data_IF_367150804570
#
_entry.id   IF_367150804570
#
_cell.length_a   1.000
_cell.length_b   1.000
_cell.length_c   1.000
_cell.angle_alpha   90.00
_cell.angle_beta   90.00
_cell.angle_gamma   90.00
#
_symmetry.space_group_name_H-M   'P 1'
#
loop_
_entity.id
_entity.type
_entity.pdbx_description
1 polymer ?
#
# COMPACT_ATOMS: atom_id res chain seq x y z
N UNK A 1 31.75 23.88 -54.19
CA UNK A 1 29.88 24.05 -53.71
C UNK A 1 29.42 23.52 -53.28
N UNK A 2 28.73 22.47 -54.50
CA UNK A 2 27.83 21.01 -54.16
C UNK A 2 28.93 19.80 -54.06
N UNK A 3 30.10 19.45 -54.24
CA UNK A 3 30.91 18.66 -54.02
C UNK A 3 31.45 19.11 -52.40
N UNK A 4 31.45 20.19 -51.88
CA UNK A 4 32.38 20.84 -50.38
C UNK A 4 30.63 20.15 -49.85
N UNK A 5 29.44 20.48 -50.18
CA UNK A 5 28.12 20.02 -49.23
C UNK A 5 27.77 18.39 -49.53
N UNK A 6 28.47 18.06 -50.15
CA UNK A 6 28.43 16.12 -50.75
C UNK A 6 29.89 15.49 -49.69
N UNK A 7 30.60 16.60 -49.70
CA UNK A 7 31.26 15.77 -48.64
C UNK A 7 31.38 16.16 -47.02
N UNK A 8 31.32 17.24 -46.98
CA UNK A 8 30.28 17.79 -45.28
C UNK A 8 29.40 16.64 -45.05
N UNK A 9 28.01 16.24 -45.85
CA UNK A 9 27.29 15.54 -45.30
C UNK A 9 27.36 14.36 -44.76
N UNK A 10 28.84 13.43 -46.03
CA UNK A 10 29.04 12.16 -45.55
C UNK A 10 30.18 12.47 -44.08
N UNK A 11 30.77 12.90 -44.43
CA UNK A 11 31.55 13.33 -42.61
C UNK A 11 30.65 13.47 -41.50
N UNK A 12 29.75 14.29 -41.98
CA UNK A 12 28.90 14.66 -40.54
C UNK A 12 28.23 13.33 -40.21
N UNK A 13 27.09 12.63 -41.41
CA UNK A 13 26.57 11.15 -41.13
C UNK A 13 27.43 10.29 -40.57
N UNK A 14 29.15 9.87 -40.92
CA UNK A 14 29.75 9.25 -40.15
C UNK A 14 30.02 9.60 -38.70
N UNK A 15 30.14 10.65 -38.65
CA UNK A 15 30.99 11.26 -37.24
C UNK A 15 29.32 10.67 -36.34
N UNK A 16 28.21 11.20 -36.36
CA UNK A 16 27.20 11.30 -35.66
C UNK A 16 26.71 9.68 -35.92
N UNK A 17 27.13 9.02 -36.73
CA UNK A 17 26.99 7.53 -36.16
C UNK A 17 27.94 6.65 -35.67
N UNK A 18 29.18 7.29 -35.47
CA UNK A 18 30.06 6.82 -34.58
C UNK A 18 29.81 7.70 -33.36
N UNK A 19 28.99 8.40 -32.72
CA UNK A 19 28.78 9.22 -31.81
C UNK A 19 28.58 8.26 -30.31
N UNK A 20 29.41 8.20 -29.09
CA UNK A 20 29.68 6.98 -28.45
C UNK A 20 28.49 6.90 -27.36
N UNK A 21 27.95 8.45 -27.11
CA UNK A 21 27.19 8.90 -26.20
C UNK A 21 26.01 10.32 -26.33
N UNK A 22 25.17 10.50 -25.40
CA UNK A 22 24.49 11.56 -25.66
C UNK A 22 25.20 13.03 -25.47
N UNK A 23 26.22 12.63 -25.38
CA UNK A 23 26.74 14.41 -24.88
C UNK A 23 27.48 14.62 -26.04
N UNK A 24 28.51 13.70 -26.77
CA UNK A 24 29.11 13.62 -28.32
C UNK A 24 28.09 13.64 -29.47
N UNK A 25 26.89 13.21 -29.14
CA UNK A 25 26.14 13.35 -30.24
C UNK A 25 25.66 14.51 -30.27
N UNK A 26 25.62 16.03 -28.72
CA UNK A 26 24.97 17.12 -28.77
C UNK A 26 26.18 18.20 -29.51
N UNK A 27 27.13 17.33 -29.01
CA UNK A 27 28.07 18.32 -29.73
C UNK A 27 28.41 18.50 -31.18
N UNK A 28 28.46 17.03 -31.87
CA UNK A 28 27.78 17.09 -33.00
C UNK A 28 26.73 18.10 -34.21
N UNK A 29 25.88 17.72 -33.20
CA UNK A 29 24.77 18.70 -33.78
C UNK A 29 24.89 20.43 -33.28
N UNK A 30 25.29 20.18 -32.61
CA UNK A 30 26.05 21.78 -32.48
C UNK A 30 27.14 22.66 -33.38
N UNK A 31 28.03 21.67 -34.10
CA UNK A 31 29.32 21.47 -35.18
C UNK A 31 28.54 21.67 -35.96
N UNK A 32 27.69 20.68 -36.52
CA UNK A 32 26.99 20.75 -38.19
C UNK A 32 26.17 21.55 -38.49
N UNK A 33 24.71 21.56 -37.23
CA UNK A 33 23.69 22.27 -37.19
C UNK A 33 23.56 23.73 -36.55
N UNK A 34 24.46 23.74 -35.82
CA UNK A 34 24.61 25.15 -34.92
C UNK A 34 24.39 26.62 -35.69
N UNK A 35 23.74 27.18 -34.89
CA UNK A 35 24.03 28.94 -35.63
C UNK A 35 25.86 29.95 -36.26
N UNK A 36 26.67 28.91 -36.08
CA UNK A 36 28.29 28.63 -36.60
C UNK A 36 28.77 27.81 -37.78
N UNK A 37 27.84 26.66 -37.87
CA UNK A 37 28.24 25.35 -38.75
C UNK A 37 27.92 25.68 -40.12
N UNK A 38 28.98 24.89 -41.12
CA UNK A 38 29.92 25.28 -42.13
C UNK A 38 28.70 25.13 -43.06
N UNK A 39 27.43 24.45 -42.92
CA UNK A 39 25.86 24.28 -43.28
C UNK A 39 25.36 25.58 -43.39
N UNK A 40 25.30 25.97 -42.03
CA UNK A 40 24.80 27.26 -42.26
C UNK A 40 25.30 28.22 -42.53
N UNK A 41 26.66 28.39 -42.91
CA UNK A 41 27.55 29.25 -43.97
C UNK A 41 26.89 29.72 -44.84
N UNK A 42 27.30 28.22 -45.61
CA UNK A 42 26.94 27.62 -46.86
C UNK A 42 25.67 28.14 -47.11
N UNK A 43 24.37 28.02 -46.43
CA UNK A 43 23.20 28.29 -46.86
C UNK A 43 22.97 29.75 -47.21
N UNK A 44 23.61 30.54 -46.06
CA UNK A 44 23.98 31.89 -46.21
C UNK A 44 24.29 32.94 -46.92
N UNK A 45 25.25 32.12 -47.82
CA UNK A 45 25.81 32.33 -48.87
C UNK A 45 25.01 32.15 -50.47
N UNK A 46 24.17 31.41 -50.09
CA UNK A 46 23.06 31.14 -51.72
C UNK A 46 22.38 32.40 -52.13
N UNK A 47 22.23 33.57 -50.88
CA UNK A 47 21.75 34.77 -51.47
C UNK A 47 22.80 35.47 -52.63
N UNK A 48 23.77 35.36 -52.72
CA UNK A 48 24.79 35.58 -53.48
C UNK A 48 25.52 35.06 -54.95
N UNK A 49 24.84 34.08 -55.04
CA UNK A 49 24.88 33.24 -56.18
C UNK A 49 24.07 33.94 -57.66
N UNK A 50 24.64 32.78 -58.81
CA UNK A 50 23.61 33.55 -59.80
C UNK A 50 22.29 32.61 -60.01
N UNK A 51 21.59 32.99 -60.79
CA UNK A 51 20.17 33.00 -61.07
C UNK A 51 20.01 31.35 -61.41
N UNK A 52 21.07 31.16 -62.03
CA UNK A 52 21.46 29.58 -62.56
C UNK A 52 21.54 28.51 -61.53
N UNK A 53 22.82 29.02 -60.79
CA UNK A 53 23.05 27.94 -59.68
C UNK A 53 22.40 27.84 -58.41
N UNK A 54 22.02 29.07 -58.38
CA UNK A 54 21.06 29.21 -57.29
C UNK A 54 20.26 27.95 -56.62
N UNK A 55 19.34 27.17 -57.75
CA UNK A 55 18.27 25.95 -57.91
C UNK A 55 19.73 24.62 -57.47
N UNK A 56 20.43 24.66 -57.59
CA UNK A 56 21.12 23.65 -57.63
C UNK A 56 21.79 23.60 -56.36
N UNK A 57 22.20 24.26 -56.12
CA UNK A 57 22.83 24.87 -54.47
C UNK A 57 22.13 24.31 -53.08
N UNK A 58 20.99 25.26 -53.23
CA UNK A 58 19.84 24.99 -52.69
C UNK A 58 19.51 23.65 -52.36
N UNK A 59 18.98 23.14 -53.78
CA UNK A 59 18.69 21.44 -53.48
C UNK A 59 20.04 20.88 -52.64
N UNK A 60 20.91 20.77 -52.81
CA UNK A 60 22.41 19.83 -52.21
C UNK A 60 22.08 21.06 -50.58
N UNK A 61 21.82 21.77 -50.65
CA UNK A 61 22.27 22.07 -48.98
C UNK A 61 21.16 21.68 -48.11
N UNK A 62 19.93 21.85 -49.00
CA UNK A 62 18.61 21.30 -48.16
C UNK A 62 18.63 19.62 -47.87
N UNK A 63 19.07 18.90 -48.69
CA UNK A 63 19.35 17.51 -49.09
C UNK A 63 20.44 17.22 -47.73
N UNK A 64 21.54 17.59 -47.82
CA UNK A 64 22.48 17.33 -46.50
C UNK A 64 21.90 17.92 -45.32
N UNK A 65 20.95 18.86 -44.83
CA UNK A 65 20.60 19.20 -43.93
C UNK A 65 18.93 18.27 -43.31
N UNK A 66 18.64 17.55 -44.32
CA UNK A 66 18.29 16.57 -44.10
C UNK A 66 18.42 15.09 -43.37
N UNK A 67 19.67 14.88 -44.44
CA UNK A 67 20.38 13.59 -43.73
C UNK A 67 20.69 14.02 -42.56
N UNK A 68 21.69 14.68 -41.79
CA UNK A 68 22.05 15.36 -41.05
C UNK A 68 21.08 15.45 -39.74
N UNK A 69 20.08 15.95 -40.00
CA UNK A 69 18.70 15.94 -39.07
C UNK A 69 18.09 14.35 -38.94
N UNK A 70 17.93 13.58 -39.57
CA UNK A 70 17.26 12.20 -39.75
C UNK A 70 18.83 11.08 -38.96
N UNK A 71 19.81 11.34 -39.31
CA UNK A 71 20.98 10.72 -39.00
C UNK A 71 20.85 11.17 -37.40
N UNK A 72 20.74 12.44 -36.78
CA UNK A 72 20.86 12.72 -35.30
C UNK A 72 19.69 12.24 -34.74
N UNK A 73 18.41 12.28 -35.45
CA UNK A 73 17.55 11.62 -34.61
C UNK A 73 17.51 10.35 -34.66
N UNK A 74 18.08 9.09 -35.66
CA UNK A 74 18.48 7.53 -35.53
C UNK A 74 19.19 7.60 -34.48
N UNK A 75 20.03 8.50 -34.20
CA UNK A 75 21.03 8.10 -33.69
C UNK A 75 21.00 8.45 -31.83
N UNK A 76 20.18 9.36 -31.85
CA UNK A 76 19.40 9.78 -30.67
C UNK A 76 18.97 8.82 -29.82
N UNK A 77 17.89 7.68 -30.82
CA UNK A 77 17.25 7.00 -30.11
C UNK A 77 17.67 5.87 -30.18
N UNK A 78 18.58 5.86 -31.14
CA UNK A 78 19.75 4.00 -30.33
C UNK A 78 20.39 4.50 -28.84
N UNK A 79 20.76 5.63 -28.60
CA UNK A 79 21.22 6.08 -27.60
C UNK A 79 20.54 5.81 -26.32
N UNK A 80 19.38 6.71 -26.83
CA UNK A 80 18.15 6.17 -25.79
C UNK A 80 17.58 4.55 -24.88
N UNK A 81 17.81 4.06 -26.53
CA UNK A 81 17.21 2.66 -26.19
C UNK A 81 18.23 2.07 -25.05
N UNK A 82 19.75 1.97 -25.96
CA UNK A 82 20.59 1.43 -24.87
C UNK A 82 20.39 2.08 -23.92
N UNK A 83 20.52 3.23 -23.15
CA UNK A 83 20.51 3.23 -22.01
C UNK A 83 19.00 2.85 -20.80
N UNK A 84 18.17 2.29 -21.48
CA UNK A 84 17.08 1.62 -21.36
C UNK A 84 17.32 0.59 -20.60
N UNK A 85 18.53 0.01 -19.61
CA UNK A 85 18.18 -1.19 -19.31
C UNK A 85 17.20 -1.30 -18.26
N UNK A 86 16.28 -2.51 -19.06
CA UNK A 86 14.98 -2.39 -18.03
C UNK A 86 16.15 -3.22 -16.49
N UNK A 87 16.16 -2.59 -15.70
CA UNK A 87 16.30 -3.06 -14.47
C UNK A 87 14.97 -4.53 -13.97
N UNK A 88 15.67 -6.01 -14.59
CA UNK A 88 14.70 -6.96 -14.52
C UNK A 88 14.29 -6.80 -13.05
N UNK A 89 12.80 -6.09 -12.48
CA UNK A 89 12.88 -6.48 -10.52
C UNK A 89 11.69 -7.61 -10.75
N UNK A 90 12.05 -8.51 -9.67
CA UNK A 90 11.38 -9.63 -9.47
C UNK A 90 10.12 -9.15 -8.65
N UNK A 91 8.92 -8.88 -9.59
CA UNK A 91 7.45 -8.73 -8.64
C UNK A 91 6.45 -9.84 -7.99
N UNK A 92 7.28 -10.69 -7.65
CA UNK A 92 6.98 -11.81 -6.59
C UNK A 92 7.41 -11.46 -5.28
N UNK A 93 8.76 -11.14 -5.49
CA UNK A 93 9.23 -10.64 -3.99
C UNK A 93 8.44 -9.88 -3.09
N UNK A 94 8.46 -10.73 -1.80
CA UNK A 94 7.54 -9.64 -0.73
C UNK A 94 8.09 -8.94 -0.41
N UNK A 95 7.18 -7.52 -0.79
CA UNK A 95 7.16 -6.13 -0.01
C UNK A 95 6.90 -5.87 1.03
N UNK A 96 8.17 -4.96 1.78
CA UNK A 96 7.96 -4.44 3.14
C UNK A 96 6.38 -3.53 3.34
N UNK A 97 6.13 -4.46 4.15
CA UNK A 97 4.81 -4.60 4.85
C UNK A 97 4.75 -4.50 6.55
N UNK A 98 3.72 -3.16 6.83
CA UNK A 98 3.71 -3.67 8.35
C UNK A 98 3.20 -5.06 9.17
N UNK A 99 3.22 -5.08 10.16
CA UNK A 99 2.75 -6.44 11.06
C UNK A 99 1.31 -6.45 10.89
N UNK A 100 0.01 -7.08 10.48
CA UNK A 100 -1.35 -7.43 10.99
C UNK A 100 -1.48 -7.82 12.22
N UNK A 101 -2.19 -6.91 13.07
CA UNK A 101 -3.11 -7.53 14.29
C UNK A 101 -3.75 -8.50 14.21
N UNK A 102 -3.79 -9.47 15.18
CA UNK A 102 -4.82 -10.44 15.20
C UNK A 102 -5.83 -10.20 16.13
N UNK A 103 -6.76 -10.89 16.27
CA UNK A 103 -7.99 -11.07 17.58
C UNK A 103 -7.62 -12.23 18.50
N UNK A 104 -7.40 -11.84 19.60
CA UNK A 104 -7.55 -12.84 20.63
C UNK A 104 -8.53 -14.07 20.43
N UNK A 105 -8.17 -15.13 20.42
CA UNK A 105 -8.80 -16.29 20.01
C UNK A 105 -9.96 -16.37 20.82
N UNK A 106 -9.94 -16.18 22.16
CA UNK A 106 -11.21 -15.58 23.07
C UNK A 106 -12.30 -14.52 22.38
N UNK A 107 -11.82 -13.43 21.72
CA UNK A 107 -12.80 -12.48 21.20
C UNK A 107 -13.71 -13.52 19.93
N UNK A 108 -12.11 -13.96 19.15
CA UNK A 108 -13.18 -14.26 17.86
C UNK A 108 -14.02 -15.55 18.12
N UNK A 109 -14.18 -16.29 19.25
CA UNK A 109 -15.17 -17.34 19.32
C UNK A 109 -16.39 -16.48 19.89
N UNK A 110 -15.88 -15.49 20.84
CA UNK A 110 -17.11 -14.66 21.46
C UNK A 110 -17.53 -13.95 20.25
N UNK A 111 -17.05 -13.28 19.01
CA UNK A 111 -18.00 -12.34 18.61
C UNK A 111 -19.16 -13.46 17.15
N UNK A 112 -18.25 -14.87 17.41
CA UNK A 112 -19.19 -15.51 16.42
C UNK A 112 -19.92 -16.07 17.09
N UNK A 113 -20.22 -16.78 18.11
CA UNK A 113 -21.48 -16.68 18.96
C UNK A 113 -22.39 -16.08 19.37
N UNK A 114 -21.99 -14.63 20.03
CA UNK A 114 -22.90 -13.03 19.26
C UNK A 114 -23.29 -13.46 18.36
N UNK A 115 -23.01 -13.49 16.90
CA UNK A 115 -23.17 -13.12 15.97
C UNK A 115 -24.33 -14.00 15.23
N UNK A 116 -24.01 -15.59 15.78
CA UNK A 116 -24.86 -16.89 15.56
C UNK A 116 -26.66 -16.64 16.28
N UNK A 117 -26.62 -15.82 17.54
CA UNK A 117 -27.50 -15.91 18.82
C UNK A 117 -28.35 -14.60 17.98
N UNK A 118 -27.15 -13.55 17.67
CA UNK A 118 -28.04 -12.50 17.05
C UNK A 118 -28.84 -12.76 15.81
N UNK A 119 -28.66 -13.41 14.61
CA UNK A 119 -29.17 -13.99 13.85
C UNK A 119 -30.56 -14.47 13.88
N UNK A 120 -30.51 -15.51 15.38
CA UNK A 120 -31.72 -16.11 15.85
C UNK A 120 -32.58 -14.96 16.83
N UNK A 121 -32.43 -13.95 17.06
CA UNK A 121 -32.91 -12.34 17.62
C UNK A 121 -32.93 -12.63 18.77
N UNK A 122 -31.91 -12.92 19.41
CA UNK A 122 -31.26 -12.26 20.87
C UNK A 122 -30.79 -11.19 21.11
N UNK A 123 -30.44 -10.23 21.60
CA UNK A 123 -29.67 -9.29 21.92
C UNK A 123 -28.58 -9.35 23.24
N UNK A 124 -27.58 -8.37 22.95
CA UNK A 124 -26.10 -8.63 23.92
C UNK A 124 -26.73 -7.88 24.91
N UNK A 125 -26.37 -8.35 26.10
CA UNK A 125 -26.38 -7.71 27.24
C UNK A 125 -25.20 -7.61 28.17
N UNK A 126 -25.05 -6.37 28.68
CA UNK A 126 -23.45 -6.42 29.73
C UNK A 126 -24.12 -5.91 30.99
N UNK A 127 -23.04 -5.95 31.58
CA UNK A 127 -23.21 -5.58 33.42
C UNK A 127 -21.89 -5.97 34.34
N UNK A 128 -22.14 -5.45 35.31
CA UNK A 128 -20.56 -4.90 36.10
C UNK A 128 -20.26 -6.79 36.51
N UNK A 129 -18.46 -6.39 36.56
CA UNK A 129 -17.65 -7.89 36.87
C UNK A 129 -17.53 -7.57 38.26
N UNK A 130 -17.60 -6.33 39.03
CA UNK A 130 -17.80 -6.68 40.35
C UNK A 130 -19.66 -6.64 40.65
N UNK A 131 -19.52 -7.13 41.95
CA UNK A 131 -21.21 -7.45 41.59
C UNK A 131 -21.23 -8.18 43.55
N UNK A 132 -22.68 -8.00 43.90
CA UNK A 132 -23.37 -8.38 45.21
C UNK A 132 -23.82 -10.08 45.15
N UNK A 133 -23.92 -9.88 46.25
CA UNK A 133 -24.39 -11.35 46.58
C UNK A 133 -25.86 -11.97 46.38
N UNK A 134 -26.65 -10.68 45.88
CA UNK A 134 -27.81 -11.40 45.47
C UNK A 134 -27.97 -11.04 43.92
N UNK A 135 -27.28 -10.71 43.22
CA UNK A 135 -27.27 -11.13 41.96
C UNK A 135 -26.80 -11.85 41.38
N UNK A 136 -25.30 -12.29 42.09
CA UNK A 136 -24.67 -13.74 41.67
C UNK A 136 -25.16 -15.00 42.57
N UNK A 137 -25.87 -14.48 43.20
CA UNK A 137 -26.45 -15.97 44.28
C UNK A 137 -27.45 -16.00 44.59
N UNK A 138 -27.79 -15.21 45.29
CA UNK A 138 -29.34 -15.10 46.10
C UNK A 138 -30.69 -15.43 44.61
N UNK A 139 -31.01 -14.47 44.09
CA UNK A 139 -31.76 -14.69 43.04
C UNK A 139 -31.69 -15.81 42.30
N UNK A 140 -30.49 -16.57 42.02
CA UNK A 140 -30.30 -17.87 41.09
C UNK A 140 -30.56 -18.73 42.10
N UNK A 141 -31.55 -19.09 43.21
CA UNK A 141 -31.79 -19.87 44.32
C UNK A 141 -30.60 -20.64 44.87
N UNK A 142 -29.55 -19.77 44.71
CA UNK A 142 -28.27 -20.56 45.52
C UNK A 142 -27.89 -19.71 47.00
N UNK A 143 -28.23 -20.95 48.14
CA UNK A 143 -28.72 -20.72 49.33
C UNK A 143 -27.05 -19.93 49.93
N UNK A 144 -26.97 -19.70 51.17
CA UNK A 144 -25.86 -19.42 51.90
C UNK A 144 -24.54 -19.90 52.26
N UNK A 145 -25.81 -21.49 52.40
CA UNK A 145 -24.88 -22.59 52.67
C UNK A 145 -24.40 -23.36 51.52
N UNK A 146 -24.29 -22.72 50.13
CA UNK A 146 -24.39 -23.69 49.13
C UNK A 146 -22.58 -23.23 48.89
N UNK A 147 -22.17 -24.36 48.96
CA UNK A 147 -20.13 -24.61 48.62
C UNK A 147 -19.68 -23.69 47.51
N UNK A 148 -20.63 -23.01 46.40
CA UNK A 148 -19.81 -22.37 45.53
C UNK A 148 -20.06 -20.48 45.84
N UNK A 149 -20.55 -20.10 47.37
CA UNK A 149 -20.49 -19.46 47.95
C UNK A 149 -19.07 -19.16 48.96
N UNK A 150 -18.07 -20.36 49.35
CA UNK A 150 -17.43 -20.39 49.63
C UNK A 150 -15.93 -19.46 49.47
N UNK A 151 -15.46 -18.88 50.34
CA UNK A 151 -14.12 -17.81 50.16
C UNK A 151 -12.85 -18.43 49.44
N UNK A 152 -13.14 -19.81 49.30
CA UNK A 152 -12.50 -20.59 48.49
C UNK A 152 -12.53 -20.82 47.07
N UNK A 153 -13.62 -20.36 46.79
CA UNK A 153 -14.15 -20.21 45.61
C UNK A 153 -14.74 -19.29 44.89
N UNK A 154 -14.55 -18.13 46.18
CA UNK A 154 -15.35 -17.09 45.34
C UNK A 154 -14.16 -15.97 45.32
N UNK A 155 -14.18 -15.05 44.83
CA UNK A 155 -13.41 -13.68 45.48
C UNK A 155 -14.08 -12.49 46.18
N UNK A 156 -14.31 -12.37 47.28
CA UNK A 156 -14.79 -11.72 47.87
C UNK A 156 -14.33 -10.36 48.05
N UNK A 157 -14.85 -8.98 47.92
CA UNK A 157 -14.40 -7.77 47.87
C UNK A 157 -14.24 -6.74 49.84
N UNK A 158 -13.32 -6.12 50.34
CA UNK A 158 -13.26 -6.09 51.25
C UNK A 158 -14.30 -4.70 52.02
N UNK A 159 -15.21 -4.55 50.73
CA UNK A 159 -16.40 -3.77 50.98
C UNK A 159 -17.88 -4.84 50.86
N UNK A 160 -17.38 -6.12 51.21
CA UNK A 160 -18.88 -7.19 50.94
C UNK A 160 -18.91 -7.54 49.75
N UNK A 161 -19.11 -6.76 48.59
CA UNK A 161 -18.84 -7.10 47.06
C UNK A 161 -18.33 -8.47 46.86
N UNK A 162 -18.28 -8.82 45.05
CA UNK A 162 -17.33 -10.09 44.48
C UNK A 162 -17.16 -9.86 43.59
N UNK A 163 -16.41 -10.39 43.03
CA UNK A 163 -16.29 -10.60 41.58
C UNK A 163 -17.33 -11.46 41.02
N UNK A 164 -17.69 -11.40 40.05
CA UNK A 164 -19.31 -12.43 38.93
C UNK A 164 -18.28 -13.69 39.29
N UNK A 165 -18.78 -14.66 39.11
CA UNK A 165 -18.94 -15.98 39.26
C UNK A 165 -19.13 -16.53 37.89
N UNK A 166 -20.47 -16.01 37.39
CA UNK A 166 -21.13 -15.80 36.25
C UNK A 166 -21.45 -15.00 35.70
N UNK A 167 -22.13 -14.71 34.51
CA UNK A 167 -22.86 -13.67 33.92
C UNK A 167 -24.18 -13.93 33.71
N UNK A 168 -25.03 -14.87 34.70
CA UNK A 168 -26.29 -14.56 35.21
C UNK A 168 -26.85 -13.74 36.18
N UNK A 169 -25.71 -12.76 36.65
CA UNK A 169 -26.50 -11.07 37.20
C UNK A 169 -26.57 -10.63 36.64
N UNK A 170 -26.15 -10.61 35.06
CA UNK A 170 -26.72 -9.68 33.68
C UNK A 170 -28.33 -10.11 33.69
N UNK A 171 -28.55 -11.66 33.61
CA UNK A 171 -29.77 -12.51 33.44
C UNK A 171 -31.03 -11.70 34.45
N UNK A 172 -30.87 -11.99 36.09
CA UNK A 172 -31.35 -11.18 36.68
C UNK A 172 -31.53 -9.67 36.76
N UNK A 173 -30.54 -8.83 36.17
CA UNK A 173 -30.70 -7.37 36.41
C UNK A 173 -31.89 -6.96 34.82
N UNK A 174 -31.89 -7.44 33.50
CA UNK A 174 -32.45 -7.81 32.91
C UNK A 174 -33.99 -8.18 33.09
N UNK A 175 -34.31 -9.20 33.79
CA UNK A 175 -35.70 -9.86 33.75
C UNK A 175 -36.05 -8.74 35.26
N UNK A 176 -35.62 -8.29 35.99
CA UNK A 176 -35.86 -7.13 36.76
C UNK A 176 -36.25 -5.64 35.98
N UNK A 177 -35.81 -5.49 35.16
CA UNK A 177 -35.37 -4.44 34.73
C UNK A 177 -37.29 -4.36 33.37
N UNK A 178 -37.77 -5.40 32.88
CA UNK A 178 -38.30 -5.02 31.96
C UNK A 178 -39.62 -6.82 32.04
N UNK A 179 -40.48 -6.89 31.56
CA UNK A 179 -41.13 -8.19 31.43
C UNK A 179 -41.23 -8.93 30.58
N UNK A 180 -41.49 -10.05 30.15
CA UNK A 180 -41.43 -11.02 28.98
C UNK A 180 -41.82 -10.58 27.70
N UNK A 181 -41.65 -11.12 26.59
CA UNK A 181 -40.54 -11.63 26.74
C UNK A 181 -38.65 -10.93 26.55
N UNK A 182 -38.15 -11.82 26.60
CA UNK A 182 -36.92 -11.61 27.22
C UNK A 182 -35.92 -12.42 26.52
N UNK A 183 -35.53 -12.06 25.31
CA UNK A 183 -33.85 -12.92 24.61
C UNK A 183 -32.72 -12.39 24.63
N UNK A 184 -31.93 -12.44 25.55
CA UNK A 184 -30.26 -11.96 25.50
C UNK A 184 -29.44 -12.84 26.01
N UNK A 185 -28.59 -12.24 25.43
CA UNK A 185 -27.09 -13.39 25.32
C UNK A 185 -26.05 -12.20 26.02
N UNK A 186 -25.31 -12.75 27.27
CA UNK A 186 -24.47 -12.27 28.45
C UNK A 186 -22.91 -12.66 27.90
N UNK A 187 -22.09 -11.91 26.79
CA UNK A 187 -21.01 -12.88 27.20
C UNK A 187 -20.00 -11.67 28.08
N UNK A 188 -19.01 -12.35 28.92
CA UNK A 188 -18.02 -11.65 29.78
C UNK A 188 -17.37 -12.23 30.23
N UNK A 189 -16.29 -11.74 31.10
CA UNK A 189 -15.74 -11.91 31.83
C UNK A 189 -15.83 -12.55 33.19
N UNK A 190 -15.46 -13.69 33.95
CA UNK A 190 -15.88 -14.27 35.29
C UNK A 190 -15.10 -14.25 35.92
N UNK A 191 -15.08 -14.61 37.03
CA UNK A 191 -13.47 -15.17 38.27
C UNK A 191 -13.93 -16.23 39.13
N UNK A 192 -13.35 -17.02 39.27
CA UNK A 192 -13.31 -18.26 40.01
C UNK A 192 -11.99 -18.21 41.01
N UNK A 193 -11.94 -19.03 42.04
CA UNK A 193 -10.46 -18.95 43.41
C UNK A 193 -10.22 -20.30 42.59
N UNK A 194 -9.82 -20.95 41.85
CA UNK A 194 -9.60 -22.23 41.06
C UNK A 194 -7.89 -22.53 41.53
N UNK A 195 -7.48 -23.34 41.34
CA UNK A 195 -6.06 -23.42 41.33
C UNK A 195 -5.41 -23.40 39.72
N UNK A 196 -4.78 -22.51 39.48
CA UNK A 196 -4.07 -22.45 38.23
C UNK A 196 -3.30 -23.52 37.48
N UNK A 197 -4.27 -24.24 36.52
CA UNK A 197 -3.99 -25.14 35.93
C UNK A 197 -3.53 -25.15 34.09
N UNK A 198 -3.77 -26.60 33.45
CA UNK A 198 -3.99 -26.39 32.34
C UNK A 198 -5.39 -26.39 31.83
N UNK A 199 -6.12 -26.38 32.59
CA UNK A 199 -7.65 -26.91 32.70
C UNK A 199 -8.38 -25.24 33.36
N UNK A 200 -7.99 -24.67 34.44
CA UNK A 200 -8.51 -23.92 35.47
C UNK A 200 -7.35 -22.67 35.02
N UNK A 201 -8.23 -21.05 34.76
CA UNK A 201 -7.40 -19.99 34.79
C UNK A 201 -8.08 -19.17 35.66
N UNK A 202 -7.27 -18.16 36.02
CA UNK A 202 -7.71 -16.77 37.50
C UNK A 202 -8.58 -15.67 36.57
N UNK A 203 -8.77 -15.70 35.66
CA UNK A 203 -9.00 -14.70 34.12
C UNK A 203 -9.96 -15.41 33.29
#
# INVERSE_FOLDING_TARGET
MIEEIEQLQEEAVAAIQGAADPVALEELRIRFTGRRSQLRTIMSGIGDLSERERPAVGQAAGRARKAIDAALHQRGRTLEEAGRESSRIDVSLPGRRPMSGVLHPLTRVAEELVTILEGMGFTVADGPEVDDEYHNFDALNTPADHPSRDLHDTFYLKDGRLLRTQTSTVQIRVMESGPPPVRIISPGRVYRRDTVDATHHMV
#
